data_IF_921292978045
#
_entry.id   IF_921292978045
#
_cell.length_a   1.000
_cell.length_b   1.000
_cell.length_c   1.000
_cell.angle_alpha   90.00
_cell.angle_beta   90.00
_cell.angle_gamma   90.00
#
_symmetry.space_group_name_H-M   'P 1'
#
loop_
_entity.id
_entity.type
_entity.pdbx_description
1 polymer ?
#
# COMPACT_ATOMS: atom_id res chain seq x y z
N UNK A 1 -10.58 11.59 -1.25
CA UNK A 1 -9.33 11.78 -1.50
C UNK A 1 -8.60 11.47 -0.15
N UNK A 2 -7.46 10.91 -0.05
CA UNK A 2 -6.63 11.06 1.32
C UNK A 2 -6.03 12.42 1.66
N UNK A 3 -6.33 13.67 1.46
CA UNK A 3 -5.57 14.42 1.20
C UNK A 3 -6.32 14.42 2.74
N UNK A 4 -4.93 14.97 3.99
CA UNK A 4 -5.46 15.35 5.05
C UNK A 4 -4.38 16.64 5.57
N UNK A 5 -5.12 17.10 7.25
CA UNK A 5 -4.04 18.51 7.87
C UNK A 5 -3.38 17.56 8.38
N UNK A 6 -2.00 17.43 8.53
CA UNK A 6 -0.87 17.22 9.19
C UNK A 6 -0.75 18.05 10.80
N UNK A 7 -0.23 17.46 11.99
CA UNK A 7 -0.29 17.63 13.03
C UNK A 7 1.10 18.35 13.18
N UNK A 8 2.12 17.49 11.87
CA UNK A 8 3.54 17.74 12.05
C UNK A 8 3.33 19.13 10.91
N UNK A 9 3.98 20.26 11.38
CA UNK A 9 3.53 21.51 10.23
C UNK A 9 5.14 21.18 9.05
N UNK A 10 6.15 20.62 9.88
CA UNK A 10 6.99 20.49 9.06
C UNK A 10 7.03 20.39 7.56
N UNK A 11 6.23 19.41 7.10
CA UNK A 11 5.92 19.01 5.60
C UNK A 11 5.15 20.05 4.94
N UNK A 12 4.64 21.03 6.07
CA UNK A 12 4.04 22.36 5.14
C UNK A 12 5.43 23.31 4.49
N UNK A 13 5.96 23.66 4.32
CA UNK A 13 7.23 24.05 4.27
C UNK A 13 8.09 23.14 2.64
N UNK A 14 7.49 21.97 2.57
CA UNK A 14 7.90 21.18 1.33
C UNK A 14 7.82 21.86 0.02
N UNK A 15 8.16 22.53 -1.04
CA UNK A 15 7.83 22.59 -2.16
C UNK A 15 8.08 20.97 -3.27
N UNK A 16 7.54 21.21 -4.23
CA UNK A 16 7.46 20.05 -5.23
C UNK A 16 6.84 18.81 -4.38
N UNK A 17 7.39 17.45 -5.08
CA UNK A 17 7.17 16.20 -4.40
C UNK A 17 7.97 15.55 -3.87
N UNK A 18 7.66 14.88 -2.22
CA UNK A 18 8.14 14.72 -1.90
C UNK A 18 7.48 12.96 -1.03
N UNK A 19 8.15 11.92 -0.98
CA UNK A 19 7.69 10.77 -0.81
C UNK A 19 8.26 10.34 0.50
N UNK A 20 7.63 10.31 1.54
CA UNK A 20 8.01 9.29 2.36
C UNK A 20 7.28 7.72 2.61
N UNK A 21 8.52 6.90 1.99
CA UNK A 21 8.96 5.31 1.65
C UNK A 21 9.75 4.60 2.88
N UNK A 22 9.55 3.25 2.20
CA UNK A 22 10.68 2.23 2.25
C UNK A 22 10.29 1.38 1.43
N UNK A 23 11.58 1.11 1.03
CA UNK A 23 11.76 -0.06 -0.35
C UNK A 23 11.02 -0.76 0.17
N UNK A 24 10.56 -2.09 1.05
CA UNK A 24 9.46 -3.30 1.46
C UNK A 24 8.72 -2.85 1.79
N UNK A 25 7.68 -1.53 1.60
CA UNK A 25 6.25 -1.21 1.43
C UNK A 25 5.56 -1.68 -0.40
N UNK A 26 4.90 -2.53 -0.33
CA UNK A 26 4.13 -2.85 -1.78
C UNK A 26 3.61 -1.41 -1.86
N UNK A 27 2.97 -1.11 -0.85
CA UNK A 27 1.50 0.25 -1.00
C UNK A 27 3.14 1.71 -1.36
N UNK A 28 4.01 1.64 -0.79
CA UNK A 28 5.44 2.60 -1.01
C UNK A 28 5.77 2.47 -2.31
N UNK A 29 5.92 1.12 -2.70
CA UNK A 29 6.28 1.17 -4.12
C UNK A 29 5.54 0.97 -5.39
N UNK A 30 3.38 1.25 -5.37
CA UNK A 30 2.95 1.55 -6.05
C UNK A 30 3.14 2.89 -6.46
N UNK A 31 3.32 3.88 -5.68
CA UNK A 31 3.60 5.48 -5.65
C UNK A 31 4.82 5.83 -6.64
N UNK A 32 6.26 5.06 -5.61
CA UNK A 32 6.86 5.37 -6.68
C UNK A 32 7.04 4.86 -8.43
N UNK A 33 6.19 3.49 -8.35
CA UNK A 33 5.77 3.19 -10.15
C UNK A 33 5.12 4.01 -10.59
N UNK A 34 4.36 4.73 -10.07
CA UNK A 34 3.33 5.91 -10.98
C UNK A 34 4.45 7.16 -11.25
N UNK A 35 4.76 7.48 -9.89
CA UNK A 35 6.25 8.89 -10.34
C UNK A 35 7.21 8.68 -11.45
N UNK A 36 7.65 6.91 -11.83
CA UNK A 36 8.70 7.17 -12.55
C UNK A 36 7.95 7.01 -13.93
N UNK A 37 6.47 6.54 -14.11
CA UNK A 37 6.08 5.89 -15.39
C UNK A 37 5.82 7.74 -15.70
N UNK A 38 5.21 8.45 -14.59
CA UNK A 38 4.68 9.92 -15.34
C UNK A 38 5.82 10.93 -15.95
N UNK A 39 7.95 10.16 -15.03
CA UNK A 39 8.83 10.77 -15.33
C UNK A 39 9.13 12.01 -14.47
N UNK A 40 8.24 12.12 -12.79
CA UNK A 40 7.82 13.25 -12.27
C UNK A 40 9.21 13.69 -11.41
N UNK A 41 9.44 14.83 -11.23
CA UNK A 41 11.31 14.21 -10.19
C UNK A 41 10.51 14.80 -8.89
N UNK A 42 11.42 13.75 -7.99
CA UNK A 42 10.54 13.50 -6.24
C UNK A 42 11.84 13.53 -5.46
N UNK A 43 11.79 13.66 -4.16
CA UNK A 43 12.69 13.94 -2.73
C UNK A 43 12.11 12.57 -2.33
N UNK A 44 12.73 11.26 -2.22
CA UNK A 44 12.53 10.61 -1.11
C UNK A 44 12.78 11.01 0.40
N UNK A 45 11.96 10.44 0.92
CA UNK A 45 12.34 10.39 2.60
C UNK A 45 12.29 8.87 3.23
N UNK A 46 13.23 8.13 3.41
CA UNK A 46 13.12 6.79 3.56
C UNK A 46 12.99 6.81 5.00
N UNK A 47 11.94 5.75 5.42
CA UNK A 47 11.31 5.37 7.01
C UNK A 47 12.17 3.92 6.98
N UNK A 48 13.03 3.79 7.97
CA UNK A 48 13.16 2.17 8.27
C UNK A 48 12.57 2.30 9.39
N UNK A 49 11.39 0.98 8.74
CA UNK A 49 10.46 0.16 9.65
C UNK A 49 11.42 -0.55 10.73
N UNK A 50 12.64 -1.34 10.28
CA UNK A 50 13.48 -2.17 11.30
C UNK A 50 13.44 -0.99 12.40
N UNK A 51 14.09 -0.12 12.30
CA UNK A 51 14.75 1.08 13.55
C UNK A 51 13.23 1.79 13.78
N UNK A 52 11.56 1.47 13.49
CA UNK A 52 10.28 2.00 14.24
C UNK A 52 10.34 3.18 13.96
N UNK A 53 11.07 4.06 12.91
CA UNK A 53 10.55 5.57 12.66
C UNK A 53 9.19 6.06 11.96
N UNK A 54 8.79 5.13 11.65
CA UNK A 54 7.21 5.57 11.91
C UNK A 54 6.79 5.15 12.67
N UNK A 55 7.15 4.88 14.01
CA UNK A 55 6.58 4.86 15.36
C UNK A 55 7.02 5.92 16.45
N UNK A 56 7.07 6.94 16.03
CA UNK A 56 7.41 8.36 16.68
C UNK A 56 6.33 9.19 16.49
N UNK A 57 5.86 10.51 17.24
CA UNK A 57 5.26 11.32 17.36
C UNK A 57 5.37 12.42 16.18
N UNK A 58 6.57 12.79 15.54
CA UNK A 58 7.16 13.07 14.12
C UNK A 58 6.43 12.37 13.33
N UNK A 59 6.35 11.01 13.05
CA UNK A 59 5.78 10.55 11.81
C UNK A 59 4.24 10.44 12.18
N UNK A 60 4.03 9.77 13.18
CA UNK A 60 2.24 10.42 13.42
C UNK A 60 1.65 11.77 12.94
N UNK A 61 2.55 12.89 13.36
CA UNK A 61 2.24 13.93 13.09
C UNK A 61 2.20 14.34 11.78
N UNK A 62 2.66 13.18 10.97
CA UNK A 62 2.73 13.43 9.49
C UNK A 62 1.71 12.81 8.72
N UNK A 63 1.66 11.49 9.05
CA UNK A 63 0.15 10.06 8.72
C UNK A 63 -0.16 9.80 10.18
N UNK A 64 -1.53 10.05 10.77
CA UNK A 64 -1.68 9.66 11.37
C UNK A 64 -2.35 7.78 11.89
N UNK A 65 -1.92 7.24 10.98
CA UNK A 65 -1.97 5.63 10.84
C UNK A 65 -0.71 5.11 11.03
N UNK A 66 0.73 6.31 10.95
CA UNK A 66 2.03 5.34 11.40
C UNK A 66 2.53 4.38 9.77
N UNK A 67 2.03 4.88 8.90
CA UNK A 67 2.39 3.79 8.02
C UNK A 67 2.84 4.33 6.57
N UNK A 68 3.63 3.83 5.69
CA UNK A 68 4.33 4.61 4.20
C UNK A 68 3.36 3.81 3.38
N UNK A 69 2.89 4.59 2.41
CA UNK A 69 3.64 5.77 1.68
C UNK A 69 2.92 7.22 2.49
N UNK A 70 3.67 8.28 2.69
CA UNK A 70 2.85 10.12 2.41
C UNK A 70 3.47 10.36 1.79
N UNK A 71 2.43 10.82 0.52
CA UNK A 71 3.04 12.08 -0.40
C UNK A 71 2.77 13.45 0.07
N UNK A 72 3.60 14.59 -0.13
CA UNK A 72 3.36 16.03 0.22
C UNK A 72 4.28 16.53 -1.10
N UNK A 73 2.89 17.05 -1.71
CA UNK A 73 3.25 18.06 -2.80
C UNK A 73 2.80 19.54 -2.30
N UNK A 74 4.08 20.35 -2.60
CA UNK A 74 3.76 22.25 -2.45
C UNK A 74 3.02 22.04 -0.50
N UNK A 75 3.36 21.22 0.51
CA UNK A 75 2.63 21.00 1.63
C UNK A 75 1.32 20.07 2.01
N UNK A 76 1.25 20.06 0.57
CA UNK A 76 -0.57 19.34 0.56
C UNK A 76 0.37 17.63 0.72
N UNK A 77 -0.59 17.04 1.97
CA UNK A 77 -0.18 15.71 2.80
C UNK A 77 -1.35 14.88 1.96
N UNK A 78 -1.16 14.38 1.48
CA UNK A 78 -1.62 12.72 0.97
C UNK A 78 -1.35 11.51 1.28
N UNK A 79 -2.53 10.94 1.91
CA UNK A 79 -2.24 9.21 2.61
C UNK A 79 -3.08 8.63 2.00
N UNK A 80 -2.74 6.98 2.14
CA UNK A 80 -3.43 5.96 1.37
C UNK A 80 -3.02 5.82 -0.07
N UNK A 81 -2.03 4.70 -0.44
CA UNK A 81 -1.37 4.23 -1.85
C UNK A 81 -2.53 4.62 -2.83
N UNK A 82 -3.46 4.17 -2.65
CA UNK A 82 -4.19 4.44 -4.35
C UNK A 82 -5.29 5.92 -4.20
N UNK A 83 -5.14 6.44 -3.01
CA UNK A 83 -5.66 8.08 -3.05
C UNK A 83 -4.34 8.79 -3.56
N UNK A 84 -3.50 8.60 -3.24
CA UNK A 84 -1.88 8.60 -3.91
C UNK A 84 -1.95 9.01 -5.23
N UNK A 85 -2.04 7.59 -5.66
CA UNK A 85 -2.55 7.06 -7.34
C UNK A 85 -3.16 7.84 -7.99
N UNK A 86 -4.90 8.29 -7.69
CA UNK A 86 -5.44 9.24 -8.33
C UNK A 86 -5.30 10.46 -8.19
N UNK A 87 -4.42 11.18 -6.96
CA UNK A 87 -3.99 12.13 -6.26
C UNK A 87 -2.90 12.95 -7.57
N UNK A 88 -2.25 11.85 -8.13
CA UNK A 88 -1.04 11.94 -8.85
C UNK A 88 -1.48 12.15 -9.96
N UNK A 89 -2.73 11.52 -10.55
CA UNK A 89 -3.29 11.17 -12.11
C UNK A 89 -4.04 12.92 -12.00
N UNK A 90 -4.56 13.40 -11.02
CA UNK A 90 -5.13 14.34 -11.31
C UNK A 90 -4.61 15.82 -11.60
N UNK A 91 -3.48 15.40 -10.23
CA UNK A 91 -2.22 17.09 -10.47
C UNK A 91 -1.67 16.97 -11.95
N UNK A 92 -1.24 15.64 -12.18
CA UNK A 92 -0.24 15.56 -13.80
C UNK A 92 -1.32 14.37 -14.29
N UNK A 93 -1.98 14.81 -15.33
CA UNK A 93 -2.99 14.05 -16.31
C UNK A 93 -1.76 13.37 -17.58
N UNK A 94 -0.73 14.11 -17.74
CA UNK A 94 0.50 13.23 -18.97
C UNK A 94 1.59 13.23 -18.16
N UNK A 95 1.63 11.33 -18.92
CA UNK A 95 0.98 10.85 -19.20
C UNK A 95 -0.26 10.08 -18.39
N UNK A 96 -1.32 9.69 -19.24
CA UNK A 96 -2.74 9.16 -18.27
C UNK A 96 -2.40 7.96 -18.51
N UNK A 97 -2.54 7.19 -17.38
CA UNK A 97 -2.74 5.81 -16.50
C UNK A 97 -4.35 5.15 -16.54
N UNK A 98 -5.40 6.66 -17.06
CA UNK A 98 -6.69 5.98 -16.89
C UNK A 98 -6.86 5.90 -18.40
N UNK A 99 -8.27 4.93 -18.42
CA UNK A 99 -9.10 4.98 -19.80
C UNK A 99 -9.88 5.80 -20.30
N UNK A 100 -10.14 6.40 -21.16
CA UNK A 100 -11.06 7.78 -21.73
C UNK A 100 -12.30 6.68 -21.11
N UNK A 101 -13.01 5.46 -21.72
CA UNK A 101 -14.26 5.00 -21.58
C UNK A 101 -14.28 5.15 -19.94
N UNK A 102 -15.96 5.41 -19.89
CA UNK A 102 -16.35 4.75 -18.60
C UNK A 102 -16.77 3.82 -18.11
N UNK A 103 -16.92 2.73 -18.60
CA UNK A 103 -16.66 1.27 -18.75
C UNK A 103 -15.20 0.89 -18.00
N UNK A 104 -13.93 1.43 -18.46
CA UNK A 104 -12.68 0.98 -17.69
C UNK A 104 -12.39 1.96 -17.01
N UNK A 105 -12.62 3.32 -16.96
CA UNK A 105 -12.46 3.80 -15.76
C UNK A 105 -13.57 3.20 -14.40
N UNK A 106 -14.24 2.92 -14.12
CA UNK A 106 -14.86 1.70 -12.85
C UNK A 106 -14.83 0.51 -12.81
N UNK A 107 -13.49 0.01 -14.10
CA UNK A 107 -13.31 -0.96 -13.62
C UNK A 107 -11.92 -1.04 -12.90
N UNK A 108 -11.12 0.16 -13.22
CA UNK A 108 -9.77 0.62 -12.76
C UNK A 108 -10.77 0.85 -11.05
N UNK A 109 -11.29 1.68 -11.30
CA UNK A 109 -12.05 1.94 -9.57
C UNK A 109 -12.08 1.07 -9.11
N UNK A 110 -12.61 -0.26 -9.61
CA UNK A 110 -12.92 -1.69 -8.77
C UNK A 110 -11.46 -2.25 -8.60
N UNK A 111 -10.90 -2.48 -8.88
CA UNK A 111 -9.19 -3.19 -8.74
C UNK A 111 -8.68 -2.09 -7.59
N UNK A 112 -8.30 -0.88 -7.62
CA UNK A 112 -7.77 0.30 -6.71
C UNK A 112 -8.57 -0.15 -5.34
N UNK A 113 -10.08 0.09 -5.32
CA UNK A 113 -10.85 -0.46 -4.28
C UNK A 113 -10.47 -2.07 -3.58
N UNK A 114 -10.53 -2.72 -4.42
CA UNK A 114 -10.24 -4.61 -3.88
C UNK A 114 -8.27 -4.38 -3.50
N UNK A 115 -7.39 -4.21 -4.10
CA UNK A 115 -6.33 -3.69 -3.48
C UNK A 115 -6.26 -2.94 -1.94
N UNK A 116 -6.98 -2.58 -1.46
CA UNK A 116 -7.11 -0.91 -0.32
C UNK A 116 -8.00 -2.01 0.42
N UNK A 117 -9.03 -3.06 0.02
CA UNK A 117 -9.59 -3.60 1.02
C UNK A 117 -9.39 -5.09 1.51
N UNK A 118 -8.53 -5.47 0.34
CA UNK A 118 -8.00 -6.35 0.98
C UNK A 118 -6.07 -6.38 1.47
N UNK A 119 -6.07 -5.41 1.97
CA UNK A 119 -4.67 -4.73 1.89
C UNK A 119 -4.14 -5.26 3.28
N UNK A 120 -5.55 -5.12 4.73
CA UNK A 120 -5.03 -6.04 5.77
C UNK A 120 -5.72 -7.07 5.82
N UNK A 121 -6.88 -7.70 5.97
CA UNK A 121 -7.52 -8.84 5.79
C UNK A 121 -6.50 -10.10 4.99
N UNK A 122 -5.59 -9.76 3.90
CA UNK A 122 -5.26 -10.77 3.14
C UNK A 122 -3.71 -10.44 2.93
N UNK A 123 -3.24 -9.56 2.28
CA UNK A 123 -2.26 -9.14 1.83
C UNK A 123 -1.02 -9.36 3.00
N UNK A 124 -1.89 -8.42 4.06
CA UNK A 124 -1.03 -8.16 5.13
C UNK A 124 -0.58 -9.53 6.11
N UNK A 125 -2.20 -9.80 6.34
CA UNK A 125 -1.89 -11.16 7.35
C UNK A 125 -1.07 -12.35 6.73
N UNK A 126 -0.97 -12.41 5.62
CA UNK A 126 -0.46 -13.41 4.67
C UNK A 126 0.89 -13.01 5.08
N UNK A 127 1.70 -11.31 4.67
CA UNK A 127 2.98 -11.57 4.91
C UNK A 127 3.42 -10.98 6.09
N UNK A 128 2.68 -10.95 7.19
CA UNK A 128 3.38 -10.94 9.18
C UNK A 128 2.88 -11.97 9.24
N UNK A 129 2.33 -13.30 9.03
CA UNK A 129 2.36 -14.69 8.98
C UNK A 129 3.65 -15.19 8.79
N UNK A 130 4.13 -14.74 7.36
CA UNK A 130 5.27 -15.52 6.50
C UNK A 130 6.56 -14.89 6.84
N UNK A 131 6.32 -13.26 7.06
CA UNK A 131 7.74 -12.65 6.96
C UNK A 131 8.46 -11.70 7.89
N UNK A 132 7.18 -11.02 7.97
CA UNK A 132 7.28 -9.48 8.74
C UNK A 132 7.35 -9.59 10.22
N UNK A 133 6.44 -10.45 10.78
CA UNK A 133 6.86 -10.72 12.19
C UNK A 133 8.00 -11.20 12.65
N UNK A 134 9.08 -11.77 12.04
CA UNK A 134 10.06 -12.32 12.14
C UNK A 134 11.28 -10.96 11.96
N UNK A 135 10.49 -10.86 10.72
CA UNK A 135 12.04 -9.30 10.35
C UNK A 135 11.46 -7.91 11.05
N UNK A 136 10.15 -7.92 11.42
CA UNK A 136 10.21 -6.22 12.10
C UNK A 136 9.45 -6.58 13.62
N UNK A 137 9.90 -7.66 14.41
CA UNK A 137 9.74 -7.60 15.72
C UNK A 137 9.51 -6.10 16.59
N UNK A 138 8.09 -6.24 17.52
CA UNK A 138 8.17 -4.89 18.43
C UNK A 138 9.03 -5.10 19.94
N UNK A 139 9.42 -4.27 20.23
CA UNK A 139 9.43 -5.17 21.89
C UNK A 139 8.38 -4.29 22.22
N UNK A 140 8.15 -4.75 23.64
CA UNK A 140 7.10 -4.65 25.07
C UNK A 140 6.91 -2.66 24.90
N UNK A 141 7.85 -2.12 25.24
CA UNK A 141 8.28 -0.32 25.24
C UNK A 141 7.70 0.09 23.46
N UNK A 142 7.91 -0.63 22.47
CA UNK A 142 7.78 -0.15 21.18
C UNK A 142 6.29 -0.29 20.52
N UNK A 143 5.44 -1.42 21.36
CA UNK A 143 4.35 -2.27 21.56
C UNK A 143 3.36 -0.77 22.42
N UNK A 144 3.97 -0.31 23.43
CA UNK A 144 3.05 0.35 24.45
C UNK A 144 3.18 2.04 23.47
N UNK A 145 4.38 2.09 23.07
CA UNK A 145 4.62 3.33 22.38
C UNK A 145 3.62 3.48 21.05
N UNK A 146 3.48 2.57 20.29
CA UNK A 146 2.20 1.99 19.32
C UNK A 146 0.87 2.55 19.31
N UNK A 147 0.52 1.91 20.59
CA UNK A 147 -0.79 2.06 21.31
C UNK A 147 -1.45 2.89 21.79
N UNK A 148 -0.09 3.88 22.38
CA UNK A 148 -0.25 5.18 22.67
C UNK A 148 -0.73 5.85 21.60
N UNK A 149 0.04 5.79 20.17
CA UNK A 149 0.08 6.63 19.09
C UNK A 149 -0.88 6.79 18.57
N UNK A 150 -1.18 5.20 18.00
CA UNK A 150 -2.22 4.74 16.80
C UNK A 150 -3.91 5.08 17.45
N UNK A 151 -4.64 5.80 17.14
CA UNK A 151 -5.78 6.06 17.05
C UNK A 151 -7.11 5.09 16.00
N UNK A 152 -6.35 4.31 14.41
CA UNK A 152 -7.23 3.89 13.88
C UNK A 152 -7.86 2.32 14.64
N UNK A 153 -8.38 1.85 14.54
CA UNK A 153 -9.41 0.81 15.27
C UNK A 153 -8.82 -0.52 14.58
N UNK A 154 -9.13 -0.35 12.89
CA UNK A 154 -8.83 -1.16 12.54
C UNK A 154 -7.32 -1.92 12.60
N UNK A 155 -6.38 -1.11 12.87
CA UNK A 155 -4.66 -0.82 12.59
C UNK A 155 -4.83 -1.53 14.09
N UNK A 156 -5.08 -1.23 15.25
CA UNK A 156 -4.74 -1.34 16.81
C UNK A 156 -5.26 -3.04 16.82
N UNK A 157 -7.06 -3.18 16.09
CA UNK A 157 -7.05 -4.65 15.95
C UNK A 157 -6.40 -5.77 15.07
N UNK A 158 -5.55 -5.17 14.02
CA UNK A 158 -4.78 -6.23 13.09
C UNK A 158 -3.55 -6.43 13.41
N UNK A 159 -2.83 -5.26 14.59
CA UNK A 159 -1.22 -5.59 14.99
C UNK A 159 -1.29 -5.99 16.46
N UNK A 160 -2.93 -5.79 17.63
CA UNK A 160 -3.29 -7.03 18.44
C UNK A 160 -3.37 -8.40 17.91
N UNK A 161 -3.65 -8.72 16.80
CA UNK A 161 -3.24 -10.38 16.66
C UNK A 161 -2.22 -10.93 16.48
N UNK A 162 -1.18 -9.95 16.27
CA UNK A 162 0.33 -10.51 16.35
C UNK A 162 1.44 -10.09 17.06
N UNK A 163 0.71 -8.88 18.35
CA UNK A 163 1.29 -8.51 19.52
C UNK A 163 1.97 -9.61 20.48
N UNK A 164 3.26 -8.56 21.43
CA UNK A 164 2.85 -9.99 22.60
C UNK A 164 3.73 -11.31 22.23
N UNK A 165 4.32 -11.77 21.60
CA UNK A 165 4.35 -13.08 21.10
C UNK A 165 3.94 -13.73 20.23
N UNK A 166 2.45 -13.50 20.10
CA UNK A 166 1.28 -13.61 19.00
C UNK A 166 1.54 -13.98 17.60
N UNK A 167 0.89 -14.71 17.04
CA UNK A 167 0.70 -14.68 16.11
C UNK A 167 -0.45 -15.22 15.50
N UNK A 168 -0.65 -14.81 13.58
CA UNK A 168 -2.16 -14.71 13.21
C UNK A 168 -2.70 -16.18 13.40
N UNK A 169 -3.72 -16.68 13.84
CA UNK A 169 -4.62 -17.84 14.05
C UNK A 169 -4.24 -18.55 12.31
N UNK A 170 -4.55 -19.86 12.50
CA UNK A 170 -4.58 -20.94 11.62
C UNK A 170 -5.95 -20.27 10.68
N UNK A 171 -7.17 -20.12 11.15
CA UNK A 171 -8.34 -19.05 10.76
C UNK A 171 -8.12 -18.08 9.96
N UNK A 172 -7.17 -16.89 10.79
CA UNK A 172 -7.15 -15.64 10.05
C UNK A 172 -6.25 -16.29 8.95
N UNK A 173 -5.43 -17.10 9.02
CA UNK A 173 -4.28 -17.05 7.35
C UNK A 173 -5.22 -18.21 6.79
N UNK A 174 -5.37 -19.24 6.82
CA UNK A 174 -6.45 -19.57 5.41
C UNK A 174 -7.83 -18.91 5.04
N UNK A 175 -8.24 -18.48 6.10
CA UNK A 175 -9.28 -16.39 5.61
C UNK A 175 -8.34 -15.79 4.28
N UNK A 176 -7.24 -15.35 5.01
CA UNK A 176 -6.62 -14.58 3.87
C UNK A 176 -5.95 -15.56 2.52
N UNK A 177 -5.63 -16.46 2.79
CA UNK A 177 -5.26 -17.21 1.34
C UNK A 177 -6.19 -17.76 0.64
N UNK A 178 -7.46 -17.84 1.03
CA UNK A 178 -8.50 -17.50 -0.04
C UNK A 178 -9.39 -16.68 -0.75
N UNK A 179 -8.69 -15.46 0.24
CA UNK A 179 -9.04 -13.86 -0.47
C UNK A 179 -8.03 -14.17 -1.42
N UNK A 180 -7.28 -14.16 -1.43
CA UNK A 180 -5.90 -13.68 -2.11
C UNK A 180 -6.24 -14.93 -3.20
N UNK A 181 -6.33 -15.99 -3.43
CA UNK A 181 -6.55 -17.22 -4.05
C UNK A 181 -8.28 -16.53 -4.85
N UNK A 182 -8.94 -15.92 -4.69
CA UNK A 182 -9.72 -15.33 -5.41
C UNK A 182 -9.50 -14.46 -5.98
N UNK A 183 -9.14 -13.18 -5.24
CA UNK A 183 -8.33 -12.08 -6.14
C UNK A 183 -7.45 -12.27 -7.69
N UNK A 184 -6.75 -13.24 -6.93
CA UNK A 184 -5.70 -13.73 -8.07
C UNK A 184 -5.97 -14.27 -9.31
N UNK A 185 -7.26 -15.25 -9.21
CA UNK A 185 -8.10 -16.24 -10.00
C UNK A 185 -9.05 -15.13 -11.30
N UNK A 186 -9.28 -13.61 -10.28
CA UNK A 186 -9.97 -12.43 -11.41
C UNK A 186 -9.01 -11.61 -11.72
N UNK A 187 -8.06 -11.96 -11.36
CA UNK A 187 -6.98 -11.17 -12.06
C UNK A 187 -5.75 -11.91 -13.28
N UNK A 188 -5.79 -13.52 -12.84
CA UNK A 188 -5.63 -14.26 -14.32
C UNK A 188 -6.38 -14.21 -15.27
N UNK A 189 -7.43 -14.05 -14.87
CA UNK A 189 -8.68 -13.98 -16.32
C UNK A 189 -8.92 -13.04 -16.86
N UNK A 190 -8.72 -11.86 -15.84
CA UNK A 190 -8.33 -10.28 -16.54
C UNK A 190 -7.63 -10.25 -17.48
N UNK A 191 -5.95 -10.49 -17.31
CA UNK A 191 -5.21 -10.54 -18.02
C UNK A 191 -4.72 -11.60 -18.85
N UNK A 192 -5.83 -12.64 -18.96
CA UNK A 192 -5.64 -13.49 -20.06
C UNK A 192 -5.76 -13.13 -21.94
N UNK A 193 -6.52 -12.43 -21.76
CA UNK A 193 -6.78 -11.80 -23.30
C UNK A 193 -5.59 -10.42 -24.07
N UNK A 194 -5.14 -9.77 -22.83
CA UNK A 194 -4.65 -8.70 -23.19
C UNK A 194 -3.27 -8.23 -22.30
N UNK A 195 -2.99 -8.72 -21.54
CA UNK A 195 -1.85 -8.73 -20.17
C UNK A 195 -2.05 -7.42 -19.68
N UNK A 196 -2.85 -7.10 -19.35
CA UNK A 196 -3.46 -5.62 -18.59
C UNK A 196 -4.76 -5.97 -17.75
N UNK A 197 -4.76 -5.62 -16.55
CA UNK A 197 -6.12 -5.80 -15.80
C UNK A 197 -7.24 -5.24 -16.29
N UNK A 198 -7.18 -3.57 -17.00
CA UNK A 198 -8.01 -3.28 -17.37
C UNK A 198 -7.54 -2.82 -19.13
N UNK A 199 -8.70 -3.60 -19.95
CA UNK A 199 -8.11 -3.10 -21.50
C UNK A 199 -7.18 -3.69 -21.88
N UNK A 200 -6.53 -2.85 -22.93
CA UNK A 200 -5.63 -3.10 -23.71
C UNK A 200 -4.27 -2.17 -23.34
N UNK A 201 -4.20 -1.68 -22.69
CA UNK A 201 -3.27 -0.81 -21.69
C UNK A 201 -2.73 -0.71 -20.43
N UNK A 202 -1.43 -0.41 -19.77
CA UNK A 202 -1.23 -0.50 -18.96
C UNK A 202 -2.19 1.34 -18.14
N UNK A 203 -2.72 0.28 -16.89
CA UNK A 203 -3.14 1.58 -16.16
C UNK A 203 -2.81 1.36 -15.06
N UNK A 204 -3.57 2.70 -13.98
CA UNK A 204 -3.19 2.32 -12.26
C UNK A 204 -4.23 1.12 -11.91
N UNK A 205 -4.41 0.34 -12.28
CA UNK A 205 -5.03 -0.79 -11.60
C UNK A 205 -3.57 -1.92 -11.87
N UNK A 206 -3.03 -2.10 -13.04
CA UNK A 206 -1.84 -2.59 -13.27
C UNK A 206 -0.75 -1.99 -12.51
N UNK A 207 -0.55 -0.60 -12.15
CA UNK A 207 0.37 0.13 -10.78
C UNK A 207 0.44 -0.37 -9.65
N UNK A 208 -1.00 -0.17 -9.39
CA UNK A 208 -1.55 -0.79 -8.09
C UNK A 208 -1.16 -2.01 -7.55
N UNK A 209 -1.49 -3.48 -8.62
CA UNK A 209 -1.48 -4.64 -7.88
C UNK A 209 0.20 -5.57 -8.19
N UNK A 210 0.87 -4.39 -9.40
CA UNK A 210 1.92 -5.38 -9.92
C UNK A 210 2.97 -5.47 -8.64
N UNK A 211 3.06 -4.38 -7.70
CA UNK A 211 4.03 -4.59 -6.58
C UNK A 211 3.73 -5.55 -5.62
N UNK A 212 2.47 -5.53 -5.71
CA UNK A 212 1.67 -6.55 -4.64
C UNK A 212 2.12 -8.38 -4.88
N UNK A 213 1.75 -8.18 -6.21
CA UNK A 213 1.87 -9.99 -6.43
C UNK A 213 3.66 -9.60 -6.79
N UNK A 214 4.44 -8.74 -7.00
CA UNK A 214 6.05 -8.82 -6.61
C UNK A 214 6.09 -8.99 -5.62
N UNK A 215 5.74 -9.26 -4.02
CA UNK A 215 6.17 -8.79 -2.81
C UNK A 215 5.08 -10.17 -2.56
N UNK A 216 4.76 -10.70 -2.86
CA UNK A 216 3.69 -12.34 -2.84
C UNK A 216 4.47 -13.04 -2.83
N UNK A 217 5.26 -13.20 -4.39
CA UNK A 217 5.97 -13.98 -5.08
C UNK A 217 7.42 -14.08 -3.99
N UNK A 218 7.36 -13.16 -3.67
CA UNK A 218 8.91 -13.05 -2.59
C UNK A 218 8.37 -13.65 -1.24
N UNK A 219 7.08 -13.43 -0.50
CA UNK A 219 6.34 -13.99 0.94
C UNK A 219 6.75 -15.67 0.28
N UNK A 220 7.04 -15.89 -0.86
CA UNK A 220 6.62 -17.63 -0.98
C UNK A 220 5.33 -18.22 -1.27
N UNK A 221 4.21 -17.08 -1.67
CA UNK A 221 2.91 -17.31 -2.40
C UNK A 221 3.03 -18.26 -3.64
N UNK A 222 2.68 -18.82 -3.54
CA UNK A 222 2.19 -19.95 -4.61
C UNK A 222 1.65 -19.19 -6.11
N UNK A 223 1.36 -18.71 -6.98
CA UNK A 223 1.27 -18.50 -8.17
C UNK A 223 1.19 -19.25 -9.16
N UNK A 224 2.13 -20.41 -9.29
CA UNK A 224 1.75 -21.74 -10.41
C UNK A 224 0.64 -21.70 -10.93
N UNK A 225 -0.93 -22.29 -9.78
CA UNK A 225 -2.20 -21.84 -10.68
C UNK A 225 -2.28 -20.94 -11.44
N UNK A 226 -1.65 -19.61 -11.48
CA UNK A 226 -2.32 -18.61 -12.34
C UNK A 226 -1.42 -18.18 -13.11
N UNK A 227 -1.87 -18.83 -14.56
CA UNK A 227 -0.64 -18.97 -15.29
C UNK A 227 -0.61 -17.70 -16.42
N UNK A 228 -0.95 -16.81 -16.49
CA UNK A 228 -1.14 -15.12 -17.29
C UNK A 228 -0.56 -14.39 -15.85
N UNK A 229 -0.48 -14.25 -15.13
CA UNK A 229 0.08 -13.64 -13.50
C UNK A 229 1.66 -13.62 -13.70
#
# INVERSE_FOLDING_TARGET
>A
MGVITPINEIVLSHTGLHLYHTARSNCAARVRLLLEEKKLDWVGHHIDLGKKENITEEYFGINPKGVVPTLVYDGEVVVESNDILLYLEEKFPEPSFRVASEKYQAQIKYWLQQSGDLHLPAIKTYQYHKINAKLLPKTEEEEARYAKLQKDPDMLAFHGKHSGGKSFSEEDVNRAISLLDSVFSKIDEAIADGGYIVGDGYTLADISWSPTITTMIAGGYDLGPYTHI
#
